data_IF_251862424087
#
_entry.id   IF_251862424087
#
_cell.length_a   1.000
_cell.length_b   1.000
_cell.length_c   1.000
_cell.angle_alpha   90.00
_cell.angle_beta   90.00
_cell.angle_gamma   90.00
#
_symmetry.space_group_name_H-M   'P 1'
#
loop_
_entity.id
_entity.type
_entity.pdbx_description
1 polymer ?
#
# COMPACT_ATOMS: atom_id res chain seq x y z
N UNK A 1 -7.98 2.44 27.05
CA UNK A 1 -8.41 2.85 25.64
C UNK A 1 -8.59 1.66 25.07
N UNK A 2 -9.94 2.03 24.69
CA UNK A 2 -10.42 0.81 23.50
C UNK A 2 -9.45 0.94 22.24
N UNK A 3 -8.43 0.09 22.16
CA UNK A 3 -7.78 -0.28 20.64
C UNK A 3 -9.06 -0.22 19.29
N UNK A 4 -9.35 1.33 18.73
CA UNK A 4 -9.87 0.83 17.47
C UNK A 4 -8.84 0.09 16.39
N UNK A 5 -9.05 -0.85 16.32
CA UNK A 5 -8.75 -1.32 15.31
C UNK A 5 -9.54 -1.15 13.87
N UNK A 6 -8.70 -0.49 13.08
CA UNK A 6 -9.11 0.13 11.70
C UNK A 6 -9.60 -0.59 10.86
N UNK A 7 -10.62 -1.27 10.68
CA UNK A 7 -10.94 -2.68 9.37
C UNK A 7 -11.81 -1.79 7.90
N UNK A 8 -11.13 -2.77 7.17
CA UNK A 8 -11.89 -2.44 5.95
C UNK A 8 -13.74 -2.72 5.92
N UNK A 9 -14.35 -2.47 5.86
CA UNK A 9 -15.78 -2.18 5.62
C UNK A 9 -16.48 -3.65 4.98
N UNK A 10 -17.32 -4.99 5.87
CA UNK A 10 -17.93 -5.70 5.26
C UNK A 10 -19.06 -5.92 5.12
N UNK A 11 -19.97 -3.96 5.36
CA UNK A 11 -20.85 -3.30 5.78
C UNK A 11 -20.72 -2.18 5.49
N UNK A 12 -22.07 -1.69 5.19
CA UNK A 12 -21.73 -0.02 4.26
C UNK A 12 -22.27 0.92 5.53
N UNK A 13 -21.83 2.02 5.73
CA UNK A 13 -21.83 2.99 7.40
C UNK A 13 -23.27 3.11 7.96
N UNK A 14 -24.43 3.03 6.92
CA UNK A 14 -25.51 3.28 7.45
C UNK A 14 -25.79 1.83 8.32
N UNK A 15 -25.70 0.85 7.82
CA UNK A 15 -25.80 -1.03 8.22
C UNK A 15 -24.76 -0.76 9.65
N UNK A 16 -23.64 -0.31 9.51
CA UNK A 16 -22.52 -0.13 10.88
C UNK A 16 -23.36 0.77 11.77
N UNK A 17 -24.17 1.79 11.44
CA UNK A 17 -24.44 2.63 12.59
C UNK A 17 -26.34 1.67 12.94
N UNK A 18 -26.67 1.17 12.68
CA UNK A 18 -28.00 0.39 12.66
C UNK A 18 -27.90 -0.97 13.93
N UNK A 19 -26.11 -1.61 13.16
CA UNK A 19 -26.18 -2.56 14.54
C UNK A 19 -25.14 -2.30 15.73
N UNK A 20 -24.81 -0.68 15.75
CA UNK A 20 -23.97 -0.22 16.85
C UNK A 20 -24.71 0.73 17.44
N UNK A 21 -25.20 1.29 17.39
CA UNK A 21 -26.39 2.53 17.59
C UNK A 21 -25.10 3.82 17.61
N UNK A 22 -24.15 3.73 16.99
CA UNK A 22 -23.25 5.03 16.84
C UNK A 22 -23.80 5.44 15.50
N UNK A 23 -23.13 7.01 15.33
CA UNK A 23 -23.75 7.63 14.42
C UNK A 23 -22.88 7.08 13.07
N UNK A 24 -23.90 7.79 11.81
CA UNK A 24 -22.73 7.00 10.60
C UNK A 24 -21.79 7.95 10.46
N UNK A 25 -21.55 9.18 10.92
CA UNK A 25 -20.04 10.07 10.60
C UNK A 25 -18.97 9.30 11.76
N UNK A 26 -19.38 8.70 12.47
CA UNK A 26 -18.62 7.99 13.52
C UNK A 26 -17.79 6.46 12.96
N UNK A 27 -18.82 6.11 12.69
CA UNK A 27 -18.54 4.47 11.72
C UNK A 27 -17.37 5.14 10.32
N UNK A 28 -18.13 6.18 9.81
CA UNK A 28 -17.06 6.34 8.84
C UNK A 28 -15.43 6.65 9.07
N UNK A 29 -15.50 7.01 10.11
CA UNK A 29 -14.03 7.40 10.91
C UNK A 29 -13.12 6.42 11.47
N UNK A 30 -14.52 5.29 11.88
CA UNK A 30 -13.59 4.52 12.80
C UNK A 30 -13.03 3.64 11.30
N UNK A 31 -13.25 2.97 10.44
CA UNK A 31 -13.26 2.67 9.08
C UNK A 31 -12.34 2.60 8.33
N UNK A 32 -12.27 4.40 8.32
CA UNK A 32 -11.30 5.33 7.27
C UNK A 32 -9.92 4.35 7.44
N UNK A 33 -9.59 4.01 6.36
CA UNK A 33 -8.11 3.71 6.24
C UNK A 33 -7.20 4.75 6.46
N UNK A 34 -5.90 4.92 6.98
CA UNK A 34 -5.18 5.65 7.37
C UNK A 34 -3.96 5.56 6.07
N UNK A 35 -3.48 6.89 5.81
CA UNK A 35 -2.90 7.07 4.57
C UNK A 35 -1.87 6.38 4.80
N UNK A 36 -0.83 6.03 5.78
CA UNK A 36 0.30 4.78 5.89
C UNK A 36 -0.58 3.88 5.32
N UNK A 37 -1.41 2.91 5.97
CA UNK A 37 -1.98 1.72 5.65
C UNK A 37 -1.88 1.75 4.12
N UNK A 38 -2.92 2.99 3.43
CA UNK A 38 -2.82 2.71 2.11
C UNK A 38 -1.52 3.16 1.56
N UNK A 39 -0.54 3.66 1.67
CA UNK A 39 0.57 4.06 1.36
C UNK A 39 0.89 2.62 1.32
N UNK A 40 0.87 1.74 2.46
CA UNK A 40 1.83 0.53 2.07
C UNK A 40 1.01 -0.28 1.63
N UNK A 41 -0.51 -0.83 1.72
CA UNK A 41 -0.86 -1.57 0.73
C UNK A 41 -0.53 -1.00 -0.98
N UNK A 42 -0.59 -0.41 -1.47
CA UNK A 42 -0.30 0.34 -2.58
C UNK A 42 1.65 0.17 -3.07
N UNK A 43 2.09 -0.36 -1.74
CA UNK A 43 3.86 -0.60 -1.86
C UNK A 43 3.72 -1.94 -2.42
N UNK A 44 2.65 -2.80 -1.11
CA UNK A 44 2.91 -4.44 -1.04
C UNK A 44 2.33 -4.67 -3.15
N UNK A 45 0.89 -3.71 -3.19
CA UNK A 45 0.53 -4.06 -4.37
C UNK A 45 1.37 -4.24 -5.94
N UNK A 46 2.61 -2.77 -5.74
CA UNK A 46 3.54 -2.70 -7.11
C UNK A 46 4.61 -3.91 -6.78
N UNK A 47 4.56 -3.95 -5.66
CA UNK A 47 6.22 -5.06 -5.45
C UNK A 47 5.14 -6.99 -6.32
N UNK A 48 4.09 -7.23 -5.19
CA UNK A 48 3.56 -8.10 -5.97
C UNK A 48 3.38 -7.87 -7.49
N UNK A 49 2.97 -7.20 -8.16
CA UNK A 49 2.53 -7.17 -9.64
C UNK A 49 4.06 -7.50 -10.46
N UNK A 50 5.31 -6.69 -9.64
CA UNK A 50 6.95 -7.12 -10.04
C UNK A 50 7.29 -8.36 -10.19
N UNK A 51 6.93 -8.67 -9.28
CA UNK A 51 7.19 -10.24 -8.83
C UNK A 51 6.61 -11.18 -9.76
N UNK A 52 5.30 -11.16 -9.69
CA UNK A 52 4.33 -12.06 -10.65
C UNK A 52 5.29 -11.82 -12.33
N UNK A 53 5.20 -10.49 -12.76
CA UNK A 53 5.72 -10.72 -13.57
C UNK A 53 7.26 -11.24 -14.10
N UNK A 54 8.27 -10.59 -12.94
CA UNK A 54 9.61 -10.46 -12.76
C UNK A 54 10.22 -11.74 -12.78
N UNK A 55 9.78 -11.83 -11.41
CA UNK A 55 10.30 -13.25 -10.71
C UNK A 55 9.62 -14.63 -10.90
N UNK A 56 8.38 -14.61 -11.48
CA UNK A 56 7.90 -15.92 -12.42
C UNK A 56 7.80 -15.94 -13.47
N UNK A 57 8.21 -15.21 -14.01
CA UNK A 57 8.34 -14.74 -15.58
C UNK A 57 6.71 -15.19 -16.78
N UNK A 58 5.75 -14.24 -16.50
CA UNK A 58 4.39 -14.14 -16.51
C UNK A 58 4.55 -13.02 -17.95
N UNK A 59 3.82 -13.02 -18.93
CA UNK A 59 3.83 -12.03 -19.37
C UNK A 59 2.55 -10.62 -19.36
N UNK A 60 2.55 -9.36 -19.76
CA UNK A 60 2.29 -8.55 -19.23
C UNK A 60 0.18 -8.89 -19.23
N UNK A 61 0.11 -9.29 -20.30
CA UNK A 61 -1.37 -9.82 -20.15
C UNK A 61 -1.99 -10.65 -19.47
N UNK A 62 -0.94 -11.84 -19.18
CA UNK A 62 -0.94 -12.45 -17.63
C UNK A 62 -1.60 -11.72 -16.62
N UNK A 63 -0.52 -11.21 -16.37
CA UNK A 63 -0.04 -9.73 -15.30
C UNK A 63 -1.68 -9.07 -14.50
N UNK A 64 -1.89 -8.47 -16.28
CA UNK A 64 -2.99 -7.50 -16.45
C UNK A 64 -4.55 -8.22 -16.02
N UNK A 65 -4.51 -9.47 -16.50
CA UNK A 65 -6.00 -10.25 -15.99
C UNK A 65 -5.59 -10.66 -14.68
N UNK A 66 -4.84 -11.40 -14.20
CA UNK A 66 -4.52 -11.24 -12.57
C UNK A 66 -4.70 -10.59 -12.00
N UNK A 67 -4.40 -9.18 -11.78
CA UNK A 67 -4.51 -8.25 -10.93
C UNK A 67 -6.16 -7.18 -11.25
N UNK A 68 -6.36 -7.64 -12.50
CA UNK A 68 -8.20 -7.15 -12.77
C UNK A 68 -7.76 -5.93 -13.17
N UNK A 69 -6.65 -5.61 -13.71
CA UNK A 69 -6.22 -4.03 -14.47
C UNK A 69 -5.59 -3.90 -15.60
N UNK A 70 -5.54 -3.03 -16.38
CA UNK A 70 -4.88 -2.89 -17.88
C UNK A 70 -3.20 -3.21 -18.08
N UNK A 71 -2.93 -3.25 -18.80
CA UNK A 71 -1.34 -3.47 -18.94
C UNK A 71 -0.62 -2.56 -19.08
N UNK A 72 -1.07 -0.75 -19.19
CA UNK A 72 -0.44 -0.33 -19.21
C UNK A 72 -0.58 0.14 -17.38
N UNK A 73 -1.65 -0.22 -16.69
CA UNK A 73 -1.67 0.10 -15.52
C UNK A 73 -0.21 -0.82 -14.40
N UNK A 74 -0.23 -1.84 -14.75
CA UNK A 74 1.46 -2.96 -14.35
C UNK A 74 2.45 -2.69 -15.04
N UNK A 75 2.62 -2.29 -15.99
CA UNK A 75 3.55 -2.06 -16.21
C UNK A 75 3.91 -0.61 -15.64
N UNK A 76 3.54 0.19 -15.73
CA UNK A 76 3.49 1.43 -14.42
C UNK A 76 3.71 1.23 -13.47
N UNK A 77 3.09 0.44 -12.72
CA UNK A 77 3.39 -0.09 -11.35
C UNK A 77 4.76 -0.73 -11.12
N UNK A 78 4.55 -1.92 -11.94
CA UNK A 78 6.16 -2.56 -12.41
C UNK A 78 7.61 -1.81 -12.29
N UNK A 79 7.27 -0.99 -12.83
CA UNK A 79 8.37 0.32 -12.74
C UNK A 79 8.68 0.88 -12.25
N UNK A 80 7.88 1.41 -11.35
CA UNK A 80 7.62 2.18 -9.76
C UNK A 80 8.35 0.96 -8.70
N UNK A 81 7.82 -0.32 -8.78
CA UNK A 81 8.06 -0.95 -7.96
C UNK A 81 10.23 -1.27 -7.73
N UNK A 82 10.34 -1.37 -9.48
CA UNK A 82 11.84 -1.41 -9.39
C UNK A 82 12.83 -0.36 -8.96
N UNK A 83 11.88 1.34 -9.47
CA UNK A 83 12.56 2.10 -8.68
C UNK A 83 12.69 2.26 -7.22
N UNK A 84 11.81 1.90 -6.84
CA UNK A 84 11.60 1.46 -4.65
C UNK A 84 12.32 0.54 -4.50
N UNK A 85 12.86 -0.19 -5.13
CA UNK A 85 13.55 -1.41 -4.85
C UNK A 85 14.94 -0.82 -4.97
N UNK A 86 15.71 -0.03 -5.96
CA UNK A 86 16.81 0.42 -6.54
C UNK A 86 17.26 1.35 -5.29
N UNK A 87 15.99 2.33 -4.80
CA UNK A 87 16.12 3.07 -3.63
C UNK A 87 16.76 2.78 -2.68
N UNK A 88 15.79 1.75 -2.66
CA UNK A 88 15.75 0.47 -0.96
C UNK A 88 17.63 0.38 -1.00
N UNK A 89 17.71 -0.54 -1.84
CA UNK A 89 19.35 -0.96 -2.02
C UNK A 89 20.36 0.57 -1.85
N UNK A 90 20.40 1.12 -2.82
CA UNK A 90 20.86 2.57 -2.80
C UNK A 90 20.96 3.08 -1.10
N UNK A 91 20.50 3.13 -0.72
CA UNK A 91 19.74 3.47 0.88
C UNK A 91 20.59 2.73 1.83
N UNK A 92 20.40 1.46 1.64
CA UNK A 92 21.13 0.54 2.40
C UNK A 92 22.51 0.70 2.38
N UNK A 93 23.21 0.92 0.94
CA UNK A 93 24.41 0.39 0.38
C UNK A 93 25.10 2.26 0.83
N UNK A 94 24.15 3.26 1.18
CA UNK A 94 25.35 4.26 1.73
C UNK A 94 25.27 4.42 3.02
N UNK A 95 26.27 5.05 3.50
CA UNK A 95 27.11 4.85 5.08
C UNK A 95 26.23 6.09 5.42
N UNK A 96 25.27 6.29 6.64
CA UNK A 96 24.54 7.14 7.12
C UNK A 96 25.55 8.42 8.08
N UNK A 97 25.65 8.98 7.27
CA UNK A 97 26.68 10.23 7.62
C UNK A 97 26.19 10.37 9.40
N UNK A 98 27.48 9.98 10.42
CA UNK A 98 26.71 11.05 11.88
C UNK A 98 26.16 12.12 11.70
N UNK A 99 25.41 12.50 12.50
CA UNK A 99 24.61 13.67 12.04
C UNK A 99 25.64 14.85 12.97
N UNK A 100 26.82 14.28 13.72
CA UNK A 100 27.64 15.23 14.51
C UNK A 100 28.44 16.29 14.23
N UNK A 101 28.46 16.32 12.87
CA UNK A 101 29.79 17.16 12.49
C UNK A 101 29.13 18.77 11.84
N UNK A 102 28.25 19.25 12.20
CA UNK A 102 27.22 20.47 12.16
C UNK A 102 27.46 21.50 12.79
N UNK A 103 27.85 21.11 14.42
CA UNK A 103 28.46 22.32 15.02
C UNK A 103 29.15 21.63 15.61
N UNK A 104 30.23 22.78 15.39
CA UNK A 104 31.53 22.82 15.94
C UNK A 104 32.22 24.29 15.19
#
# INVERSE_FOLDING_TARGET
>A
MIETERRKRRVTAREGARLTGLSERYIRKLVAQTREDYLAEQAERREAIRAYHDDEGHTWEQTAAHFGTSIYNVQKRAYRARKERAEEELAKTQPQLPLEDIAS
#
